data_IF_190427596286
#
_entry.id   IF_190427596286
#
_cell.length_a   1.000
_cell.length_b   1.000
_cell.length_c   1.000
_cell.angle_alpha   90.00
_cell.angle_beta   90.00
_cell.angle_gamma   90.00
#
_symmetry.space_group_name_H-M   'P 1'
#
loop_
_entity.id
_entity.type
_entity.pdbx_description
1 polymer ?
#
# COMPACT_ATOMS: atom_id res chain seq x y z
N UNK A 1 55.61 21.17 24.59
CA UNK A 1 54.52 22.18 24.92
C UNK A 1 54.27 23.24 23.95
N UNK A 2 54.41 22.83 22.95
CA UNK A 2 53.58 23.74 22.23
C UNK A 2 52.24 23.65 21.20
N UNK A 3 51.67 22.66 21.71
CA UNK A 3 50.55 22.50 20.66
C UNK A 3 49.36 22.86 21.82
N UNK A 4 49.30 23.64 22.95
CA UNK A 4 47.91 23.52 23.48
C UNK A 4 47.66 24.78 23.96
N UNK A 5 48.59 26.00 23.41
CA UNK A 5 47.63 27.77 22.71
C UNK A 5 47.34 27.95 21.80
N UNK A 6 46.78 27.21 20.55
CA UNK A 6 46.14 27.43 19.99
C UNK A 6 44.78 26.95 19.93
N UNK A 7 44.13 26.49 20.84
CA UNK A 7 42.66 26.24 21.11
C UNK A 7 42.10 27.42 21.81
N UNK A 8 42.58 28.27 22.46
CA UNK A 8 42.10 29.33 23.23
C UNK A 8 42.00 30.64 22.37
N UNK A 9 42.49 30.55 21.35
CA UNK A 9 42.57 31.85 20.64
C UNK A 9 41.22 32.08 19.66
N UNK A 10 40.30 31.52 19.53
CA UNK A 10 39.51 31.09 18.74
C UNK A 10 37.82 30.92 19.47
N UNK A 11 37.80 31.39 20.69
CA UNK A 11 36.43 31.58 21.79
C UNK A 11 36.25 32.51 22.21
N UNK A 12 37.17 33.33 21.45
CA UNK A 12 36.98 35.00 22.21
C UNK A 12 36.54 36.25 20.93
N UNK A 13 36.17 35.78 19.33
CA UNK A 13 35.63 36.98 18.94
C UNK A 13 34.34 36.62 18.82
N UNK A 14 33.19 35.58 18.93
CA UNK A 14 31.74 35.60 19.07
C UNK A 14 31.21 36.20 20.21
N UNK A 15 31.64 37.02 21.29
CA UNK A 15 30.70 38.35 22.28
C UNK A 15 30.60 39.24 22.19
N UNK A 16 30.99 40.10 20.58
CA UNK A 16 30.67 41.18 20.45
C UNK A 16 30.03 42.05 19.49
N UNK A 17 29.03 41.36 19.23
CA UNK A 17 27.46 41.51 18.48
C UNK A 17 26.30 41.97 18.83
N UNK A 18 26.17 41.96 20.28
CA UNK A 18 24.67 42.31 20.81
C UNK A 18 24.79 43.85 22.03
N UNK A 19 24.53 44.37 21.75
CA UNK A 19 24.40 45.56 22.46
C UNK A 19 24.66 46.83 21.38
N UNK A 20 23.81 47.35 20.61
CA UNK A 20 23.16 48.89 20.68
C UNK A 20 21.77 48.68 19.91
N UNK A 21 20.75 49.43 20.53
CA UNK A 21 19.45 49.53 19.89
C UNK A 21 18.45 49.74 20.80
N UNK A 22 18.33 50.37 21.85
CA UNK A 22 16.89 51.01 22.60
C UNK A 22 16.95 52.18 22.18
N UNK A 23 15.84 52.49 21.48
CA UNK A 23 15.39 53.97 20.95
C UNK A 23 13.81 53.91 21.13
N UNK A 24 13.06 54.54 22.02
CA UNK A 24 11.28 53.93 21.78
C UNK A 24 10.79 55.46 20.56
N UNK A 25 10.06 55.34 20.19
CA UNK A 25 8.96 55.84 19.92
C UNK A 25 7.72 55.62 18.85
N UNK A 26 6.65 55.61 19.54
CA UNK A 26 5.04 55.37 18.85
C UNK A 26 4.71 54.91 17.44
N UNK A 27 3.76 54.27 17.24
CA UNK A 27 2.51 54.65 16.69
C UNK A 27 2.22 53.91 15.05
N UNK A 28 1.78 52.52 15.03
CA UNK A 28 0.94 52.30 13.84
C UNK A 28 0.88 50.94 14.22
N UNK A 29 -0.47 50.78 14.13
CA UNK A 29 -1.62 49.08 14.71
C UNK A 29 -1.01 48.53 12.80
N UNK A 30 0.11 47.55 12.28
CA UNK A 30 -0.15 47.13 10.75
C UNK A 30 0.34 45.80 11.15
N UNK A 31 -0.89 44.53 11.54
CA UNK A 31 -0.22 43.18 11.72
C UNK A 31 0.24 42.77 10.50
N UNK A 32 1.39 42.75 10.27
CA UNK A 32 2.10 41.80 9.29
C UNK A 32 1.83 40.36 9.67
N UNK A 33 1.02 39.49 9.37
CA UNK A 33 1.15 38.30 9.42
C UNK A 33 2.68 37.65 8.98
N UNK A 34 3.48 37.30 9.34
CA UNK A 34 4.80 36.70 8.56
C UNK A 34 3.15 34.83 8.30
N UNK A 35 3.49 35.70 7.20
CA UNK A 35 3.40 33.66 6.29
C UNK A 35 4.31 32.89 6.67
N UNK A 36 4.98 32.44 7.42
CA UNK A 36 6.51 31.81 7.45
C UNK A 36 5.94 30.92 6.51
N UNK A 37 6.90 30.89 4.96
CA UNK A 37 7.12 30.04 3.93
C UNK A 37 8.17 28.76 5.06
N UNK A 38 7.01 28.43 5.41
CA UNK A 38 7.76 26.24 6.12
C UNK A 38 7.93 26.27 4.71
N UNK A 39 9.70 25.50 4.16
CA UNK A 39 9.65 24.59 2.82
C UNK A 39 9.13 23.54 3.64
N UNK A 40 7.77 23.09 2.52
CA UNK A 40 7.48 21.59 2.93
C UNK A 40 8.67 20.83 3.41
N UNK A 41 8.93 19.76 3.92
CA UNK A 41 9.69 18.94 4.67
C UNK A 41 9.85 17.77 3.44
N UNK A 42 10.92 17.85 2.68
CA UNK A 42 11.73 16.37 1.69
C UNK A 42 11.51 15.30 2.46
N UNK A 43 10.67 14.39 1.99
CA UNK A 43 11.07 12.92 2.65
C UNK A 43 11.94 12.09 1.41
N UNK A 44 12.74 11.14 2.12
CA UNK A 44 13.06 10.16 0.90
C UNK A 44 11.95 8.77 1.33
N UNK A 45 11.62 8.07 0.57
CA UNK A 45 11.19 7.29 0.20
C UNK A 45 11.01 5.78 -0.21
N UNK A 46 11.55 4.94 0.62
CA UNK A 46 11.56 3.44 -0.36
C UNK A 46 10.81 2.86 -0.03
N UNK A 47 10.53 2.30 -1.45
CA UNK A 47 9.17 1.43 -2.02
C UNK A 47 9.74 0.33 -2.59
N UNK A 48 8.99 -0.80 -1.86
CA UNK A 48 9.44 -2.31 -2.54
C UNK A 48 8.13 -2.72 -2.62
N UNK A 49 7.87 -3.45 -3.99
CA UNK A 49 6.64 -3.94 -4.45
C UNK A 49 7.02 -5.61 -4.45
N UNK A 50 5.59 -6.61 -4.28
CA UNK A 50 5.57 -7.86 -4.32
C UNK A 50 6.03 -7.93 -6.30
N UNK A 51 5.27 -7.63 -7.27
CA UNK A 51 5.19 -7.48 -8.40
C UNK A 51 5.14 -6.20 -9.35
N UNK A 52 5.12 -6.15 -9.97
CA UNK A 52 5.19 -4.93 -11.29
C UNK A 52 4.43 -5.60 -12.38
N UNK A 53 4.68 -7.13 -12.41
CA UNK A 53 4.11 -7.74 -13.73
C UNK A 53 2.41 -7.73 -13.48
N UNK A 54 2.03 -8.10 -12.17
CA UNK A 54 0.37 -7.32 -11.91
C UNK A 54 0.18 -6.08 -12.72
N UNK A 55 -1.16 -6.04 -13.19
CA UNK A 55 -1.39 -4.67 -14.09
C UNK A 55 -2.14 -3.63 -12.93
N UNK A 56 -2.68 -4.26 -12.09
CA UNK A 56 -3.27 -3.50 -11.00
C UNK A 56 -2.40 -2.78 -10.27
N UNK A 57 -0.99 -3.28 -9.50
CA UNK A 57 -0.53 -3.19 -8.74
C UNK A 57 0.78 -1.83 -9.54
N UNK A 58 0.58 -1.82 -10.85
CA UNK A 58 1.66 -1.50 -11.50
C UNK A 58 0.78 -0.03 -11.84
N UNK A 59 -0.67 -0.41 -12.07
CA UNK A 59 -1.17 1.23 -12.40
C UNK A 59 -1.38 2.03 -10.46
N UNK A 60 -1.38 0.89 -9.35
CA UNK A 60 -1.32 1.52 -8.22
C UNK A 60 -0.17 2.47 -8.13
N UNK A 61 0.87 1.86 -8.58
CA UNK A 61 2.18 2.67 -8.09
C UNK A 61 3.07 3.93 -8.96
N UNK A 62 1.93 3.92 -10.53
CA UNK A 62 2.39 4.64 -11.02
C UNK A 62 1.19 6.43 -10.06
N UNK A 63 0.21 5.85 -10.18
CA UNK A 63 -0.36 7.10 -9.21
C UNK A 63 0.65 7.49 -7.83
N UNK A 64 0.93 6.64 -7.38
CA UNK A 64 1.86 7.09 -6.32
C UNK A 64 3.41 7.57 -6.37
N UNK A 65 3.80 7.46 -7.54
CA UNK A 65 5.08 8.20 -7.87
C UNK A 65 4.48 9.48 -8.66
N UNK A 66 3.28 9.81 -9.52
CA UNK A 66 2.75 11.10 -9.25
C UNK A 66 2.78 11.82 -8.03
N UNK A 67 1.97 11.25 -6.94
CA UNK A 67 1.92 11.64 -5.97
C UNK A 67 3.10 12.47 -5.31
N UNK A 68 4.04 11.51 -5.16
CA UNK A 68 5.33 11.69 -4.29
C UNK A 68 6.52 13.06 -5.36
N UNK A 69 6.51 13.07 -6.86
CA UNK A 69 6.26 13.56 -7.60
C UNK A 69 6.22 15.13 -7.31
N UNK A 70 4.60 15.07 -7.33
CA UNK A 70 3.97 16.41 -7.00
C UNK A 70 4.34 17.30 -5.56
N UNK A 71 4.35 16.08 -4.55
CA UNK A 71 5.20 16.77 -3.27
C UNK A 71 6.49 16.85 -3.21
N UNK A 72 7.50 17.12 -4.06
CA UNK A 72 8.51 17.10 -4.75
C UNK A 72 9.22 16.11 -3.50
N UNK A 73 8.96 14.61 -3.23
CA UNK A 73 10.26 14.03 -2.25
C UNK A 73 10.53 13.00 -3.17
N UNK A 74 11.47 12.54 -2.46
CA UNK A 74 13.28 11.43 -3.31
C UNK A 74 12.23 10.29 -3.28
N UNK A 75 12.27 9.65 -4.00
CA UNK A 75 12.12 8.19 -3.65
C UNK A 75 12.96 7.06 -4.79
N UNK A 76 12.75 6.05 -4.53
CA UNK A 76 12.84 4.66 -4.96
C UNK A 76 11.49 3.65 -5.14
N UNK A 77 11.40 3.18 -6.19
CA UNK A 77 10.61 1.97 -6.10
C UNK A 77 11.33 0.74 -6.85
N UNK A 78 10.86 -0.26 -6.26
CA UNK A 78 11.68 -1.38 -6.38
C UNK A 78 10.78 -2.55 -6.66
N UNK A 79 10.40 -3.70 -7.83
CA UNK A 79 10.29 -4.47 -8.15
C UNK A 79 10.56 -5.60 -7.51
N UNK A 80 10.37 -6.27 -6.17
CA UNK A 80 10.98 -7.79 -5.95
C UNK A 80 10.81 -9.13 -6.58
N UNK A 81 10.19 -8.54 -7.68
CA UNK A 81 9.61 -9.93 -8.66
C UNK A 81 9.34 -11.44 -7.59
N UNK A 82 8.87 -11.27 -6.72
CA UNK A 82 7.84 -12.16 -5.95
C UNK A 82 9.12 -12.70 -5.11
N UNK A 83 10.18 -12.45 -4.90
CA UNK A 83 11.05 -13.03 -3.98
C UNK A 83 11.74 -12.19 -2.76
N UNK A 84 11.47 -12.98 -1.95
CA UNK A 84 11.22 -12.18 -0.60
C UNK A 84 12.76 -12.16 0.26
N UNK A 85 13.67 -13.23 -0.33
CA UNK A 85 14.74 -12.53 -0.39
C UNK A 85 15.72 -11.38 -0.87
N UNK A 86 15.65 -10.89 -2.16
CA UNK A 86 15.44 -9.69 -2.95
C UNK A 86 14.87 -8.68 -1.99
N UNK A 87 13.62 -8.99 -1.80
CA UNK A 87 13.17 -7.83 -1.09
C UNK A 87 13.80 -7.25 0.53
N UNK A 88 14.16 -8.51 1.37
CA UNK A 88 15.27 -8.09 2.61
C UNK A 88 15.99 -7.22 2.25
N UNK A 89 16.89 -7.72 1.04
CA UNK A 89 17.92 -7.40 0.80
C UNK A 89 18.06 -5.72 0.18
N UNK A 90 16.44 -5.41 -0.48
CA UNK A 90 15.99 -3.88 -0.73
C UNK A 90 15.41 -3.16 0.16
N UNK A 91 14.81 -3.83 1.55
CA UNK A 91 14.56 -2.77 2.58
C UNK A 91 15.89 -3.04 3.08
N UNK A 92 17.40 -3.52 3.59
CA UNK A 92 18.53 -3.45 4.09
C UNK A 92 19.06 -1.72 3.22
N UNK A 93 18.92 -2.02 1.96
CA UNK A 93 19.29 -0.74 1.47
C UNK A 93 18.73 0.35 1.54
N UNK A 94 17.44 0.34 1.54
CA UNK A 94 16.83 1.49 1.92
C UNK A 94 16.91 2.22 3.09
N UNK A 95 16.99 0.99 4.51
CA UNK A 95 17.93 1.64 5.86
C UNK A 95 18.84 2.34 5.38
N UNK A 96 19.99 1.47 4.87
CA UNK A 96 21.66 1.93 4.53
C UNK A 96 21.88 3.26 3.85
N UNK A 97 20.36 3.91 2.69
CA UNK A 97 20.39 5.11 2.19
C UNK A 97 19.70 6.02 3.63
N UNK A 98 19.24 5.91 4.43
CA UNK A 98 18.84 6.54 4.84
C UNK A 98 17.28 7.52 4.83
N UNK A 99 16.33 6.50 4.75
CA UNK A 99 14.83 6.65 4.24
C UNK A 99 14.42 7.09 5.32
N UNK A 100 13.25 8.60 5.32
CA UNK A 100 12.63 8.62 6.16
C UNK A 100 10.95 7.93 6.10
N UNK A 101 10.66 7.02 5.18
CA UNK A 101 9.39 6.27 4.63
C UNK A 101 10.14 5.03 4.04
N UNK A 102 9.68 3.75 4.82
CA UNK A 102 9.83 2.37 3.87
C UNK A 102 8.70 2.02 3.85
N UNK A 103 7.95 1.96 2.44
CA UNK A 103 7.34 1.13 2.05
C UNK A 103 6.84 -0.18 1.55
N UNK A 104 6.16 -1.21 2.03
CA UNK A 104 6.64 -2.44 1.99
C UNK A 104 5.08 -3.27 1.45
N UNK A 105 4.83 -3.51 0.29
CA UNK A 105 3.48 -4.51 -0.35
C UNK A 105 4.51 -5.88 -0.10
N UNK A 106 4.40 -7.02 0.75
CA UNK A 106 5.06 -7.60 1.51
C UNK A 106 5.02 -9.25 0.08
N UNK A 107 6.01 -9.85 -0.69
CA UNK A 107 5.61 -10.71 -1.24
C UNK A 107 5.56 -12.27 -0.03
N UNK A 108 6.26 -12.18 0.82
CA UNK A 108 6.24 -13.26 1.85
C UNK A 108 6.15 -12.07 3.17
N UNK A 109 5.22 -11.89 4.60
CA UNK A 109 5.09 -10.87 5.02
C UNK A 109 5.89 -11.35 6.22
N UNK A 110 5.71 -12.64 6.72
CA UNK A 110 6.88 -13.19 7.61
C UNK A 110 8.36 -13.14 7.18
N UNK A 111 8.65 -13.34 6.20
CA UNK A 111 10.06 -13.09 5.38
C UNK A 111 10.66 -12.01 5.80
N UNK A 112 9.95 -10.84 5.77
CA UNK A 112 10.04 -9.46 5.39
C UNK A 112 9.95 -9.02 7.10
N UNK A 113 9.63 -9.50 7.99
CA UNK A 113 9.21 -8.79 9.40
C UNK A 113 10.46 -8.42 9.91
N UNK A 114 11.79 -9.20 10.46
CA UNK A 114 13.01 -9.06 11.03
C UNK A 114 13.40 -7.89 10.56
N UNK A 115 13.90 -7.32 8.89
CA UNK A 115 14.46 -6.53 8.84
C UNK A 115 13.34 -5.03 8.43
N UNK A 116 11.88 -5.13 8.91
CA UNK A 116 10.75 -4.06 8.98
C UNK A 116 11.02 -3.76 10.51
N UNK A 117 11.11 -4.92 11.43
CA UNK A 117 11.87 -4.24 13.01
C UNK A 117 13.48 -3.15 12.53
N UNK A 118 14.27 -3.50 12.07
CA UNK A 118 15.53 -3.24 12.21
C UNK A 118 15.00 -1.68 11.81
N UNK A 119 14.44 -1.70 10.60
CA UNK A 119 14.02 -0.24 10.19
C UNK A 119 12.97 0.95 10.95
N UNK A 120 12.26 0.45 11.96
CA UNK A 120 11.75 0.96 12.94
C UNK A 120 12.55 1.29 13.76
N UNK A 121 13.96 -0.11 14.30
CA UNK A 121 14.45 0.21 15.27
C UNK A 121 15.74 1.85 15.14
N UNK A 122 15.71 1.67 13.57
CA UNK A 122 16.54 3.05 13.25
C UNK A 122 15.79 4.29 13.12
N UNK A 123 14.58 3.97 13.70
CA UNK A 123 13.55 5.57 13.20
C UNK A 123 13.36 5.78 12.22
N UNK A 124 12.78 4.49 11.30
CA UNK A 124 12.30 4.86 10.10
C UNK A 124 10.96 3.96 10.32
N UNK A 125 10.17 5.16 9.63
CA UNK A 125 8.82 4.84 9.28
C UNK A 125 8.52 3.75 8.48
N UNK A 126 7.80 2.85 8.70
CA UNK A 126 7.37 1.32 8.27
C UNK A 126 5.96 1.73 7.79
N UNK A 127 5.57 1.42 6.33
CA UNK A 127 4.13 1.05 6.12
C UNK A 127 4.19 0.33 4.85
N UNK A 128 3.16 -1.04 5.19
CA UNK A 128 2.52 -2.40 4.88
C UNK A 128 1.59 -2.14 4.27
N UNK A 129 1.14 -2.66 2.89
CA UNK A 129 -0.39 -2.80 2.38
C UNK A 129 -0.32 -4.36 2.16
N UNK A 130 -2.10 -4.29 1.65
CA UNK A 130 -2.14 -5.35 1.47
C UNK A 130 -2.36 -6.60 2.33
N UNK A 131 -0.85 -7.33 2.46
CA UNK A 131 -0.73 -8.28 3.67
C UNK A 131 -0.41 -7.42 4.83
N UNK A 132 -0.75 -8.11 6.00
CA UNK A 132 -0.59 -7.23 7.41
C UNK A 132 0.46 -7.81 8.56
N UNK A 133 1.55 -7.00 8.50
CA UNK A 133 2.57 -7.02 9.66
C UNK A 133 2.62 -6.67 10.76
N UNK A 134 3.58 -7.28 11.68
CA UNK A 134 3.37 -6.60 13.14
C UNK A 134 4.36 -5.64 13.27
N UNK A 135 5.18 -5.40 12.34
CA UNK A 135 6.52 -4.76 12.63
C UNK A 135 6.43 -3.81 11.94
N UNK A 136 5.22 -2.92 12.09
CA UNK A 136 5.07 -1.82 11.33
C UNK A 136 4.89 -0.14 12.08
N UNK A 137 4.79 0.79 11.22
CA UNK A 137 4.30 1.81 11.94
C UNK A 137 3.03 2.07 11.67
N UNK A 138 2.41 1.50 10.42
CA UNK A 138 0.89 1.47 10.05
C UNK A 138 1.01 0.53 8.67
N UNK A 139 -0.40 -0.43 9.31
CA UNK A 139 -1.03 -1.64 8.02
C UNK A 139 -2.23 -0.31 7.35
N UNK A 140 -1.86 -0.75 5.80
CA UNK A 140 -2.95 -0.42 5.16
C UNK A 140 -3.57 -1.21 4.78
N UNK A 141 -4.88 -2.28 4.95
CA UNK A 141 -4.95 -3.91 4.89
C UNK A 141 -6.64 -3.20 3.98
N UNK A 142 -7.00 -3.76 3.34
CA UNK A 142 -8.82 -3.97 3.46
C UNK A 142 -9.55 -5.56 3.85
N UNK A 143 -10.43 -5.66 4.70
CA UNK A 143 -11.17 -6.35 4.81
C UNK A 143 -11.87 -6.84 4.06
N UNK A 144 -11.30 -8.33 3.35
CA UNK A 144 -11.36 -9.08 2.12
C UNK A 144 -12.58 -9.60 2.27
N UNK A 145 -13.02 -10.25 3.30
CA UNK A 145 -14.22 -10.53 3.67
C UNK A 145 -15.27 -10.05 3.13
N UNK A 146 -15.51 -8.81 4.28
CA UNK A 146 -16.46 -7.66 3.92
C UNK A 146 -15.93 -7.54 2.31
N UNK A 147 -15.45 -7.11 1.85
CA UNK A 147 -14.86 -6.84 0.30
C UNK A 147 -15.94 -7.74 -0.53
N UNK A 148 -15.14 -9.15 -0.20
CA UNK A 148 -15.80 -10.05 -1.15
C UNK A 148 -17.52 -10.61 -0.39
N UNK A 149 -18.13 -10.08 0.55
CA UNK A 149 -19.32 -10.02 0.79
C UNK A 149 -20.21 -9.23 0.13
N UNK A 150 -19.74 -7.62 -0.17
CA UNK A 150 -20.22 -6.63 -0.94
C UNK A 150 -20.01 -7.34 -2.09
N UNK A 151 -19.45 -7.78 -2.70
CA UNK A 151 -18.99 -8.24 -4.23
C UNK A 151 -20.76 -9.31 -4.17
N UNK A 152 -20.83 -10.18 -3.77
CA UNK A 152 -21.58 -11.05 -3.57
C UNK A 152 -23.14 -10.82 -3.17
N UNK A 153 -23.04 -9.77 -2.98
CA UNK A 153 -23.96 -8.65 -2.27
C UNK A 153 -24.80 -8.16 -4.03
N UNK A 154 -23.70 -7.44 -4.35
CA UNK A 154 -24.20 -6.80 -6.04
C UNK A 154 -24.36 -7.94 -6.73
N UNK A 155 -23.43 -9.32 -6.89
CA UNK A 155 -24.11 -10.45 -7.80
C UNK A 155 -25.27 -11.03 -7.46
N UNK A 156 -25.50 -10.63 -6.44
CA UNK A 156 -26.97 -11.30 -5.76
C UNK A 156 -28.11 -10.38 -6.31
N UNK A 157 -27.87 -9.12 -6.32
CA UNK A 157 -29.00 -8.04 -6.54
C UNK A 157 -29.35 -8.28 -8.14
N UNK A 158 -27.97 -8.57 -8.83
CA UNK A 158 -28.31 -8.95 -10.35
C UNK A 158 -28.73 -10.01 -10.98
N UNK A 159 -28.32 -11.09 -9.84
CA UNK A 159 -29.71 -12.24 -10.14
C UNK A 159 -30.69 -12.15 -9.78
N UNK A 160 -31.51 -11.63 -8.61
CA UNK A 160 -32.56 -11.17 -8.29
C UNK A 160 -33.48 -10.96 -9.46
N UNK A 161 -32.86 -9.85 -10.05
CA UNK A 161 -33.53 -9.20 -11.35
C UNK A 161 -33.65 -10.18 -12.27
N UNK A 162 -32.65 -10.69 -12.53
CA UNK A 162 -32.35 -12.17 -13.54
C UNK A 162 -33.01 -12.78 -13.84
N UNK A 163 -32.83 -13.98 -12.68
CA UNK A 163 -32.71 -15.17 -13.17
C UNK A 163 -34.31 -15.63 -11.52
N UNK A 164 -34.99 -17.10 -11.46
CA UNK A 164 -35.65 -17.20 -11.01
C UNK A 164 -35.54 -18.22 -10.52
N UNK A 165 -36.17 -19.10 -9.44
CA UNK A 165 -35.88 -20.60 -9.00
C UNK A 165 -35.99 -21.68 -10.16
N UNK A 166 -36.99 -21.49 -10.96
CA UNK A 166 -37.19 -22.19 -12.18
C UNK A 166 -35.73 -22.41 -13.17
N UNK A 167 -35.16 -21.22 -13.22
CA UNK A 167 -34.40 -20.43 -13.91
C UNK A 167 -33.09 -19.93 -13.52
N UNK A 168 -32.52 -20.65 -13.05
CA UNK A 168 -31.19 -20.37 -11.58
C UNK A 168 -30.20 -19.13 -12.74
N UNK A 169 -29.34 -19.01 -12.19
CA UNK A 169 -28.13 -18.51 -12.38
C UNK A 169 -27.27 -19.39 -12.19
N UNK A 170 -26.50 -19.98 -13.37
CA UNK A 170 -24.82 -20.70 -13.08
C UNK A 170 -23.59 -19.67 -12.91
N UNK A 171 -23.13 -19.79 -11.37
CA UNK A 171 -22.23 -18.78 -11.44
C UNK A 171 -20.80 -19.49 -10.75
N UNK A 172 -20.14 -19.00 -11.60
CA UNK A 172 -18.42 -19.36 -11.41
C UNK A 172 -17.87 -18.22 -10.57
N UNK A 173 -17.28 -18.49 -9.06
CA UNK A 173 -16.49 -17.86 -8.69
C UNK A 173 -14.84 -17.62 -8.82
N UNK A 174 -14.48 -16.71 -9.76
CA UNK A 174 -13.09 -15.96 -9.54
C UNK A 174 -12.32 -15.76 -8.69
N UNK A 175 -11.27 -16.67 -7.77
CA UNK A 175 -10.90 -16.51 -7.26
C UNK A 175 -9.13 -16.75 -7.14
N UNK A 176 -8.74 -16.79 -6.47
CA UNK A 176 -6.97 -17.47 -5.80
C UNK A 176 -6.56 -18.38 -4.64
N UNK A 177 -7.54 -18.83 -4.13
CA UNK A 177 -7.24 -19.88 -2.54
C UNK A 177 -5.54 -19.78 -2.25
N UNK A 178 -5.17 -19.84 -3.36
CA UNK A 178 -3.33 -19.92 -2.75
C UNK A 178 -2.80 -19.05 -1.68
N UNK A 179 -3.41 -17.84 -1.74
CA UNK A 179 -3.36 -16.40 -1.31
C UNK A 179 -4.67 -16.08 -0.39
N UNK A 180 -3.96 -15.90 1.08
CA UNK A 180 -5.32 -16.07 1.96
C UNK A 180 -6.02 -14.91 1.90
N UNK A 181 -5.63 -13.99 1.57
CA UNK A 181 -6.15 -12.69 1.27
C UNK A 181 -6.94 -12.48 0.33
N UNK A 182 -6.61 -13.30 -0.77
CA UNK A 182 -7.78 -13.43 -2.13
C UNK A 182 -8.83 -14.65 -1.66
N UNK A 183 -8.37 -16.04 -1.12
CA UNK A 183 -9.38 -16.65 -0.29
C UNK A 183 -10.38 -16.04 0.07
N UNK A 184 -9.96 -15.39 1.11
CA UNK A 184 -10.58 -14.84 2.22
C UNK A 184 -12.23 -14.01 1.46
N UNK A 185 -11.30 -13.31 -0.33
CA UNK A 185 -12.54 -12.80 -0.57
C UNK A 185 -13.91 -13.22 -1.20
N UNK A 186 -12.94 -14.84 -1.82
CA UNK A 186 -13.77 -15.50 -2.59
C UNK A 186 -14.58 -16.18 -1.82
N UNK A 187 -14.37 -16.26 -0.61
CA UNK A 187 -15.40 -16.84 0.49
C UNK A 187 -16.27 -16.36 1.18
N UNK A 188 -16.06 -14.66 0.93
CA UNK A 188 -17.04 -13.43 1.26
C UNK A 188 -18.07 -13.25 0.27
N UNK A 189 -17.20 -13.52 -1.35
CA UNK A 189 -18.34 -13.42 -2.25
C UNK A 189 -19.28 -14.83 -2.16
N UNK A 190 -19.41 -15.74 -2.02
CA UNK A 190 -20.18 -16.74 -1.82
C UNK A 190 -21.29 -16.95 -0.53
N UNK A 191 -20.74 -16.04 0.27
CA UNK A 191 -21.15 -15.62 1.92
C UNK A 191 -21.97 -14.51 1.32
N UNK A 192 -21.76 -13.77 0.72
CA UNK A 192 -22.62 -12.82 -0.11
C UNK A 192 -23.92 -12.88 -0.59
N UNK A 193 -23.22 -13.75 -2.15
CA UNK A 193 -24.37 -14.41 -2.75
C UNK A 193 -25.81 -15.26 -1.51
N UNK A 194 -24.81 -16.20 -0.57
CA UNK A 194 -25.85 -17.11 0.43
C UNK A 194 -27.19 -16.04 0.83
N UNK A 195 -26.71 -15.31 1.55
CA UNK A 195 -27.36 -14.28 2.28
C UNK A 195 -28.03 -13.64 1.37
N UNK A 196 -27.90 -13.17 0.54
CA UNK A 196 -28.61 -12.12 -0.45
C UNK A 196 -29.69 -12.67 -1.56
N UNK A 197 -29.52 -13.91 -1.91
CA UNK A 197 -29.92 -14.16 -3.18
C UNK A 197 -31.41 -15.23 -2.67
N UNK A 198 -32.28 -15.53 -3.94
CA UNK A 198 -33.57 -15.79 -3.49
C UNK A 198 -34.03 -17.34 -3.79
N UNK A 199 -32.80 -18.30 -3.59
CA UNK A 199 -32.45 -19.61 -4.24
C UNK A 199 -32.78 -19.86 -5.60
N UNK A 200 -32.24 -18.52 -6.19
CA UNK A 200 -31.89 -18.70 -7.69
C UNK A 200 -30.82 -18.41 -8.50
N UNK A 201 -29.97 -19.34 -7.68
CA UNK A 201 -28.50 -19.53 -8.50
C UNK A 201 -27.52 -21.14 -8.10
N UNK A 202 -26.86 -21.11 -8.44
CA UNK A 202 -26.20 -22.40 -8.08
C UNK A 202 -24.88 -21.70 -8.37
N UNK A 203 -23.80 -22.06 -7.60
CA UNK A 203 -22.05 -22.11 -7.46
C UNK A 203 -21.94 -23.18 -8.53
N UNK A 204 -21.39 -23.30 -9.92
CA UNK A 204 -21.24 -24.26 -10.28
C UNK A 204 -19.42 -24.61 -10.57
N UNK A 205 -18.88 -23.32 -10.28
CA UNK A 205 -17.61 -23.72 -10.77
C UNK A 205 -16.70 -22.34 -10.07
N UNK A 206 -15.43 -23.32 -8.97
CA UNK A 206 -14.62 -22.32 -8.78
C UNK A 206 -13.44 -22.25 -9.16
N UNK A 207 -12.43 -21.14 -9.73
CA UNK A 207 -11.15 -21.32 -10.85
C UNK A 207 -10.47 -20.18 -9.73
N UNK A 208 -9.02 -20.54 -10.40
CA UNK A 208 -8.08 -19.51 -10.36
C UNK A 208 -8.08 -18.54 -11.30
N UNK A 209 -7.74 -17.10 -10.70
CA UNK A 209 -7.61 -15.84 -11.99
C UNK A 209 -7.20 -14.85 -11.51
N UNK A 210 -5.43 -15.04 -10.80
CA UNK A 210 -5.06 -14.01 -10.14
C UNK A 210 -3.99 -13.20 -11.72
N UNK A 211 -3.63 -13.55 -12.61
CA UNK A 211 -3.26 -13.01 -14.16
C UNK A 211 -4.59 -12.88 -15.20
N UNK A 212 -4.45 -11.94 -16.30
CA UNK A 212 -5.69 -12.36 -17.19
C UNK A 212 -5.46 -13.31 -17.95
N UNK A 213 -3.84 -13.87 -18.46
CA UNK A 213 -4.12 -15.00 -19.22
C UNK A 213 -4.40 -16.43 -18.54
N UNK A 214 -4.39 -16.44 -17.58
CA UNK A 214 -4.69 -17.77 -16.29
C UNK A 214 -6.04 -17.74 -16.21
N UNK A 215 -7.20 -16.71 -15.75
CA UNK A 215 -8.15 -16.13 -15.60
C UNK A 215 -8.57 -16.50 -17.00
N UNK A 216 -8.36 -16.07 -18.13
CA UNK A 216 -8.82 -16.45 -19.67
C UNK A 216 -9.31 -17.83 -19.92
N UNK A 217 -7.80 -18.69 -19.47
CA UNK A 217 -8.04 -20.28 -19.66
C UNK A 217 -9.03 -20.82 -19.00
N UNK A 218 -9.06 -20.71 -17.77
CA UNK A 218 -9.57 -21.27 -16.38
C UNK A 218 -11.26 -21.12 -17.18
N UNK A 219 -11.61 -20.01 -17.40
CA UNK A 219 -12.92 -19.18 -17.87
C UNK A 219 -13.47 -20.24 -18.87
N UNK A 220 -12.36 -20.39 -20.19
CA UNK A 220 -12.98 -21.05 -21.55
C UNK A 220 -13.00 -22.33 -21.64
N UNK A 221 -12.13 -23.15 -19.99
CA UNK A 221 -12.34 -24.24 -19.62
C UNK A 221 -13.88 -24.37 -19.47
N UNK A 222 -14.47 -23.56 -18.12
CA UNK A 222 -15.85 -23.52 -17.37
C UNK A 222 -16.72 -23.10 -18.20
N UNK A 223 -16.79 -22.82 -19.31
CA UNK A 223 -17.55 -22.49 -20.57
C UNK A 223 -17.98 -23.70 -21.20
N UNK A 224 -16.20 -24.75 -21.65
CA UNK A 224 -16.46 -25.77 -21.97
C UNK A 224 -17.46 -26.84 -21.38
N UNK A 225 -17.22 -27.04 -20.26
CA UNK A 225 -17.61 -27.91 -19.06
C UNK A 225 -19.03 -27.71 -19.18
N UNK A 226 -19.10 -26.14 -18.85
CA UNK A 226 -20.73 -25.93 -18.61
C UNK A 226 -21.22 -24.60 -19.53
N UNK A 227 -21.76 -25.18 -20.41
CA UNK A 227 -22.46 -24.34 -21.43
C UNK A 227 -23.27 -23.11 -20.77
N UNK A 228 -24.10 -23.93 -20.12
CA UNK A 228 -25.27 -23.05 -19.36
C UNK A 228 -24.29 -21.77 -18.45
N UNK A 229 -22.85 -22.12 -17.89
CA UNK A 229 -22.40 -20.94 -17.09
C UNK A 229 -22.96 -19.57 -17.82
N UNK A 230 -23.40 -18.76 -16.60
CA UNK A 230 -23.75 -17.29 -17.18
C UNK A 230 -23.85 -16.21 -16.23
N UNK A 231 -23.19 -16.39 -15.46
CA UNK A 231 -22.78 -15.37 -14.59
C UNK A 231 -21.53 -16.03 -13.63
N UNK A 232 -20.49 -14.55 -13.85
CA UNK A 232 -19.00 -14.58 -13.61
C UNK A 232 -18.54 -13.85 -12.35
N UNK A 233 -17.90 -14.30 -10.74
CA UNK A 233 -18.09 -13.04 -10.43
C UNK A 233 -16.63 -13.05 -9.51
#
# INVERSE_FOLDING_TARGET
MKKKIVSILLCVTMVAAMAVGCGSKDGGSDSKSESGDSKAKKYKVGITIQSLSNAYWAGVMGKLEEQLKDKGWDYTLIDCEDNSATQVSQIENFITSGCDLIMVHPSDAKAVENICKEALDADIKVMCWDDPMENTTANWVLDNTELGKEIGKRAAEFINDKFTADDKAHVTVIGYPSTKVLKERADGIKEGLKENCKDNYEVIAEVDGLEAPEAQSNVESVLSAHPDANVFV
#
